data_IF_769872694862
#
_entry.id   IF_769872694862
#
_cell.length_a   1.000
_cell.length_b   1.000
_cell.length_c   1.000
_cell.angle_alpha   90.00
_cell.angle_beta   90.00
_cell.angle_gamma   90.00
#
_symmetry.space_group_name_H-M   'P 1'
#
loop_
_entity.id
_entity.type
_entity.pdbx_description
1 polymer ?
#
# COMPACT_ATOMS: atom_id res chain seq x y z
N UNK A 1 -1.85 -25.88 -5.07
CA UNK A 1 -2.60 -24.59 -6.35
C UNK A 1 -2.16 -23.33 -5.53
N UNK A 2 -1.06 -22.70 -6.11
CA UNK A 2 -0.55 -20.98 -5.84
C UNK A 2 -2.10 -20.33 -5.69
N UNK A 3 -2.58 -20.25 -6.54
CA UNK A 3 -3.62 -19.29 -6.35
C UNK A 3 -5.00 -20.01 -6.80
N UNK A 4 -6.37 -19.03 -6.04
CA UNK A 4 -7.54 -20.15 -6.36
C UNK A 4 -8.17 -20.12 -7.82
N UNK A 5 -8.26 -21.04 -8.21
CA UNK A 5 -8.60 -21.36 -9.62
C UNK A 5 -9.77 -21.01 -10.03
N UNK A 6 -9.61 -20.00 -11.07
CA UNK A 6 -10.77 -19.68 -12.19
C UNK A 6 -10.52 -19.49 -13.39
N UNK A 7 -11.38 -20.34 -13.91
CA UNK A 7 -11.41 -20.52 -15.17
C UNK A 7 -11.60 -19.06 -16.56
N UNK A 8 -10.83 -18.81 -17.28
CA UNK A 8 -10.73 -18.00 -17.90
C UNK A 8 -10.36 -16.70 -17.22
N UNK A 9 -9.58 -16.37 -16.20
CA UNK A 9 -9.26 -15.69 -15.23
C UNK A 9 -9.23 -13.67 -15.50
N UNK A 10 -7.90 -14.03 -16.60
CA UNK A 10 -7.67 -12.90 -16.92
C UNK A 10 -8.29 -11.89 -17.91
N UNK A 11 -9.56 -12.58 -18.84
CA UNK A 11 -10.88 -12.46 -19.50
C UNK A 11 -11.61 -11.95 -18.51
N UNK A 12 -12.16 -12.56 -17.71
CA UNK A 12 -12.85 -12.26 -16.87
C UNK A 12 -12.66 -10.96 -16.46
N UNK A 13 -11.23 -10.86 -15.67
CA UNK A 13 -10.89 -9.82 -15.00
C UNK A 13 -10.66 -8.44 -15.78
N UNK A 14 -10.38 -8.55 -17.13
CA UNK A 14 -10.49 -7.20 -18.43
C UNK A 14 -11.69 -6.97 -18.32
N UNK A 15 -12.84 -7.60 -18.92
CA UNK A 15 -14.32 -7.62 -18.86
C UNK A 15 -15.01 -6.66 -18.05
N UNK A 16 -14.71 -7.21 -16.55
CA UNK A 16 -15.29 -6.48 -15.22
C UNK A 16 -14.65 -5.49 -14.97
N UNK A 17 -13.26 -5.05 -15.12
CA UNK A 17 -12.25 -3.82 -14.82
C UNK A 17 -13.39 -2.94 -16.00
N UNK A 18 -13.02 -3.41 -17.65
CA UNK A 18 -13.80 -2.24 -18.70
C UNK A 18 -14.80 -1.71 -18.25
N UNK A 19 -15.94 -3.15 -18.02
CA UNK A 19 -17.71 -2.37 -17.09
C UNK A 19 -17.50 -1.25 -16.33
N UNK A 20 -16.77 -1.42 -15.69
CA UNK A 20 -16.28 -0.45 -14.57
C UNK A 20 -15.71 0.87 -14.75
N UNK A 21 -14.69 0.95 -15.86
CA UNK A 21 -13.90 1.68 -16.25
C UNK A 21 -14.73 2.65 -17.05
N UNK A 22 -15.58 2.22 -18.08
CA UNK A 22 -16.54 3.43 -18.61
C UNK A 22 -17.57 4.49 -18.05
N UNK A 23 -17.84 3.57 -16.30
CA UNK A 23 -18.48 3.98 -15.48
C UNK A 23 -18.03 5.10 -14.50
N UNK A 24 -16.70 5.22 -14.06
CA UNK A 24 -15.99 5.93 -13.30
C UNK A 24 -15.30 6.78 -13.72
N UNK A 25 -14.48 6.41 -14.74
CA UNK A 25 -13.78 7.51 -15.09
C UNK A 25 -14.30 8.98 -16.12
N UNK A 26 -13.97 10.21 -15.74
CA UNK A 26 -14.62 10.99 -16.91
C UNK A 26 -13.46 11.18 -18.24
N UNK A 27 -13.52 12.03 -18.96
CA UNK A 27 -12.70 12.23 -20.25
C UNK A 27 -11.39 12.49 -20.20
N UNK A 28 -11.58 13.41 -19.37
CA UNK A 28 -9.97 14.22 -19.42
C UNK A 28 -8.99 13.00 -18.63
N UNK A 29 -9.38 12.05 -17.62
CA UNK A 29 -8.38 11.00 -16.95
C UNK A 29 -8.44 9.78 -17.64
N UNK A 30 -8.91 9.67 -18.70
CA UNK A 30 -9.36 8.49 -19.38
C UNK A 30 -8.31 7.92 -19.58
N UNK A 31 -7.59 8.45 -19.89
CA UNK A 31 -6.31 7.93 -21.43
C UNK A 31 -5.34 7.84 -20.17
N UNK A 32 -4.84 8.36 -19.33
CA UNK A 32 -3.73 7.97 -18.39
C UNK A 32 -4.21 6.94 -17.49
N UNK A 33 -5.72 7.15 -17.25
CA UNK A 33 -6.17 5.53 -16.16
C UNK A 33 -5.95 4.49 -17.27
N UNK A 34 -6.48 4.76 -18.64
CA UNK A 34 -6.31 3.20 -19.47
C UNK A 34 -4.86 3.01 -19.83
N UNK A 35 -3.86 4.07 -20.02
CA UNK A 35 -2.40 3.12 -19.83
C UNK A 35 -2.25 2.58 -18.93
N UNK A 36 -2.16 3.15 -17.27
CA UNK A 36 -2.63 2.50 -16.61
C UNK A 36 -2.48 1.29 -15.94
N UNK A 37 -4.44 1.35 -16.01
CA UNK A 37 -5.45 -0.29 -16.41
C UNK A 37 -4.58 -1.15 -16.92
N UNK A 38 -4.33 -0.82 -18.55
CA UNK A 38 -3.40 -1.56 -19.42
C UNK A 38 -2.67 -2.43 -18.92
N UNK A 39 -1.29 -1.06 -18.53
CA UNK A 39 -0.30 -2.20 -17.93
C UNK A 39 -0.59 -2.84 -16.73
N UNK A 40 -1.38 -2.54 -15.52
CA UNK A 40 -1.64 -3.49 -14.53
C UNK A 40 -2.01 -4.50 -14.61
N UNK A 41 -3.61 -4.90 -15.43
CA UNK A 41 -3.49 -6.14 -16.28
C UNK A 41 -2.45 -7.13 -16.90
N UNK A 42 -1.60 -6.18 -17.72
CA UNK A 42 -0.15 -6.79 -18.04
C UNK A 42 0.33 -7.53 -17.27
N UNK A 43 0.98 -6.71 -16.27
CA UNK A 43 1.88 -7.38 -15.03
C UNK A 43 1.10 -8.25 -14.38
N UNK A 44 -0.44 -8.53 -14.07
CA UNK A 44 -1.45 -9.32 -13.75
C UNK A 44 -1.09 -10.59 -14.09
N UNK A 45 -1.34 -10.94 -15.42
CA UNK A 45 -1.02 -11.93 -16.42
C UNK A 45 -0.02 -12.41 -16.67
N UNK A 46 0.96 -11.84 -16.28
CA UNK A 46 2.44 -12.31 -16.16
C UNK A 46 2.98 -12.85 -14.99
N UNK A 47 1.98 -12.42 -13.76
CA UNK A 47 2.22 -12.95 -12.26
C UNK A 47 1.21 -14.02 -12.39
N UNK A 48 0.37 -14.14 -13.15
CA UNK A 48 -0.79 -15.07 -13.37
C UNK A 48 -1.83 -14.98 -12.01
N UNK A 49 -1.83 -13.79 -11.36
CA UNK A 49 -2.31 -13.36 -10.10
C UNK A 49 -3.91 -12.63 -10.62
N UNK A 50 -4.56 -13.27 -11.81
CA UNK A 50 -6.07 -12.67 -12.24
C UNK A 50 -6.92 -13.45 -11.33
N UNK A 51 -6.51 -14.19 -11.08
CA UNK A 51 -7.65 -15.41 -10.19
C UNK A 51 -7.89 -14.59 -8.78
N UNK A 52 -6.40 -14.68 -7.97
CA UNK A 52 -6.52 -13.63 -7.08
C UNK A 52 -7.31 -12.41 -6.80
N UNK A 53 -7.55 -11.60 -7.43
CA UNK A 53 -8.58 -10.22 -7.52
C UNK A 53 -9.91 -10.64 -8.07
N UNK A 54 -9.93 -11.79 -8.69
CA UNK A 54 -11.52 -12.21 -8.58
C UNK A 54 -12.29 -12.64 -7.64
N UNK A 55 -10.91 -13.87 -7.14
CA UNK A 55 -11.31 -13.99 -5.85
C UNK A 55 -11.95 -12.99 -4.48
N UNK A 56 -10.93 -12.13 -4.52
CA UNK A 56 -11.28 -11.03 -3.05
C UNK A 56 -12.52 -10.87 -3.58
N UNK A 57 -12.82 -10.14 -4.94
CA UNK A 57 -14.16 -9.57 -5.70
C UNK A 57 -15.40 -9.78 -5.18
N UNK A 58 -15.08 -11.12 -5.68
CA UNK A 58 -16.13 -12.33 -5.50
C UNK A 58 -16.68 -12.82 -4.10
N UNK A 59 -16.22 -13.05 -2.94
CA UNK A 59 -16.15 -12.81 -1.68
C UNK A 59 -16.79 -11.76 -1.33
N UNK A 60 -16.17 -10.55 -1.48
CA UNK A 60 -16.97 -9.33 -1.05
C UNK A 60 -18.30 -9.03 -1.33
N UNK A 61 -18.44 -9.30 -2.89
CA UNK A 61 -19.93 -9.69 -3.41
C UNK A 61 -20.63 -10.38 -2.80
N UNK A 62 -20.02 -11.44 -2.32
CA UNK A 62 -21.12 -12.99 -1.80
C UNK A 62 -21.47 -12.25 0.07
N UNK A 63 -20.66 -11.69 0.18
CA UNK A 63 -21.51 -11.16 2.16
C UNK A 63 -21.58 -9.74 1.90
N UNK A 64 -21.74 -9.39 0.47
CA UNK A 64 -22.39 -7.94 0.66
C UNK A 64 -21.88 -6.84 1.50
N UNK A 65 -20.29 -6.55 1.35
CA UNK A 65 -19.46 -5.90 1.66
C UNK A 65 -19.68 -4.23 0.80
N UNK A 66 -20.26 -3.40 2.43
CA UNK A 66 -20.08 -2.16 1.68
C UNK A 66 -18.61 -1.51 1.91
N UNK A 67 -18.10 -0.97 0.74
CA UNK A 67 -16.88 -0.34 0.96
C UNK A 67 -16.79 1.03 2.21
N UNK A 68 -17.27 1.12 2.78
CA UNK A 68 -17.04 1.67 4.07
C UNK A 68 -16.70 1.22 5.69
N UNK A 69 -17.23 -0.13 5.59
CA UNK A 69 -17.00 -1.42 6.20
C UNK A 69 -15.23 -1.79 6.47
N UNK A 70 -14.72 -1.64 4.87
CA UNK A 70 -12.95 -2.09 5.08
C UNK A 70 -12.15 -1.17 4.11
N UNK A 71 -11.09 -1.14 4.43
CA UNK A 71 -10.07 -0.67 3.78
C UNK A 71 -8.42 -1.51 3.67
N UNK A 72 -8.28 -1.45 2.75
CA UNK A 72 -7.01 -2.35 2.07
C UNK A 72 -5.51 -1.55 2.60
N UNK A 73 -5.06 -2.16 3.42
CA UNK A 73 -3.67 -1.67 3.45
C UNK A 73 -2.06 -1.69 2.74
N UNK A 74 -1.53 -1.10 2.92
CA UNK A 74 -0.01 -1.04 2.43
C UNK A 74 -0.15 -1.04 0.64
N UNK A 75 -0.27 -0.97 -0.22
CA UNK A 75 -0.16 -0.12 -1.97
C UNK A 75 -1.37 -0.42 -2.43
N UNK A 76 -2.18 -1.61 -2.11
CA UNK A 76 -3.17 -1.84 -2.95
C UNK A 76 -4.27 -0.52 -3.88
N UNK A 77 -4.16 1.16 -2.70
CA UNK A 77 -4.35 1.69 -3.04
C UNK A 77 -3.83 2.41 -4.31
N UNK A 78 -2.64 2.13 -5.03
CA UNK A 78 -2.22 2.77 -5.37
C UNK A 78 -2.59 2.20 -7.31
N UNK A 79 -3.11 1.32 -6.82
CA UNK A 79 -3.75 0.58 -8.39
C UNK A 79 -5.38 1.04 -9.16
N UNK A 80 -5.53 1.55 -10.11
CA UNK A 80 -6.28 1.58 -11.03
C UNK A 80 -7.23 0.16 -10.54
N UNK A 81 -6.83 -0.70 -11.00
CA UNK A 81 -7.32 -1.98 -10.95
C UNK A 81 -8.08 -2.49 -9.58
N UNK A 82 -7.50 -1.72 -8.89
CA UNK A 82 -8.32 -1.95 -7.60
C UNK A 82 -9.42 -0.80 -6.94
N UNK A 83 -8.77 0.32 -7.67
CA UNK A 83 -9.88 1.34 -7.55
C UNK A 83 -11.29 0.90 -8.49
N UNK A 84 -11.36 0.28 -9.40
CA UNK A 84 -12.45 -0.50 -10.48
C UNK A 84 -12.88 -1.21 -9.52
N UNK A 85 -12.17 -2.62 -8.86
CA UNK A 85 -12.75 -3.37 -8.25
C UNK A 85 -13.76 -2.74 -7.07
N UNK A 86 -13.28 -1.87 -6.87
CA UNK A 86 -14.10 -0.99 -5.36
C UNK A 86 -13.15 -1.74 -4.21
N UNK A 87 -11.75 -2.26 -4.43
CA UNK A 87 -11.11 -2.28 -2.55
C UNK A 87 -10.58 -1.08 -2.51
N UNK A 88 -10.59 -0.09 -2.85
CA UNK A 88 -10.28 1.68 -2.73
C UNK A 88 -10.88 2.54 -3.09
N UNK A 89 -11.66 3.34 -2.31
CA UNK A 89 -12.13 4.51 -2.63
C UNK A 89 -10.91 5.62 -3.53
N UNK A 90 -10.03 5.82 -3.17
CA UNK A 90 -8.81 6.51 -3.91
C UNK A 90 -8.53 6.05 -5.45
N UNK A 91 -9.44 6.98 -6.02
CA UNK A 91 -8.91 7.12 -7.68
C UNK A 91 -7.17 7.31 -7.63
N UNK A 92 -6.28 6.52 -7.93
CA UNK A 92 -4.91 6.20 -7.94
C UNK A 92 -4.56 7.94 -9.06
N UNK A 93 -5.18 7.85 -10.07
CA UNK A 93 -4.79 8.71 -11.09
C UNK A 93 -5.15 10.24 -11.28
N UNK A 94 -6.06 10.51 -9.83
CA UNK A 94 -6.67 11.68 -9.54
C UNK A 94 -6.85 12.11 -8.03
N UNK A 95 -5.56 11.50 -7.53
CA UNK A 95 -5.40 11.91 -6.20
C UNK A 95 -4.08 12.52 -6.03
N UNK A 96 -4.11 13.46 -5.05
CA UNK A 96 -3.09 14.11 -4.37
C UNK A 96 -2.65 14.34 -2.67
N UNK A 97 -1.51 13.64 -2.84
CA UNK A 97 -0.23 13.37 -3.02
C UNK A 97 -0.07 12.16 -4.33
N UNK A 98 0.69 12.64 -5.44
CA UNK A 98 0.27 10.84 -6.00
C UNK A 98 0.75 9.72 -5.71
N UNK A 99 0.30 8.73 -6.36
CA UNK A 99 0.18 7.41 -6.00
C UNK A 99 0.93 6.47 -7.56
N UNK A 100 1.87 5.39 -7.46
CA UNK A 100 2.50 4.49 -8.59
C UNK A 100 2.19 2.91 -8.38
N UNK A 101 1.99 2.58 -9.86
CA UNK A 101 1.59 1.52 -9.68
C UNK A 101 2.35 0.15 -9.15
N UNK A 102 3.93 0.71 -9.82
CA UNK A 102 5.30 0.09 -9.56
C UNK A 102 5.36 -0.76 -8.53
N UNK A 103 4.65 0.33 -7.21
CA UNK A 103 5.03 0.34 -5.97
C UNK A 103 4.07 -0.98 -5.58
N UNK A 104 3.37 -1.39 -6.01
CA UNK A 104 2.11 -2.68 -5.51
C UNK A 104 2.44 -3.72 -6.53
N UNK A 105 2.49 -3.72 -7.28
CA UNK A 105 2.74 -4.49 -8.64
C UNK A 105 4.00 -4.38 -9.69
N UNK A 106 5.12 -5.36 -10.23
CA UNK A 106 5.49 -4.73 -11.16
C UNK A 106 6.47 -6.16 -11.99
N UNK A 107 7.04 -6.27 -13.15
CA UNK A 107 7.35 -7.10 -13.94
C UNK A 107 8.58 -8.23 -13.08
N UNK A 108 9.03 -7.54 -11.77
CA UNK A 108 9.85 -8.19 -10.86
C UNK A 108 9.01 -9.83 -10.34
N UNK A 109 9.54 -10.59 -10.10
CA UNK A 109 8.39 -11.90 -9.57
C UNK A 109 8.21 -11.53 -7.75
N UNK A 110 9.30 -10.61 -7.54
CA UNK A 110 9.32 -10.13 -5.89
C UNK A 110 8.33 -9.40 -5.36
N UNK A 111 7.53 -8.13 -6.34
CA UNK A 111 6.77 -7.81 -6.23
C UNK A 111 5.16 -8.37 -6.24
N UNK A 112 4.18 -8.92 -5.42
CA UNK A 112 3.13 -9.48 -5.44
C UNK A 112 2.00 -8.30 -4.62
N UNK A 113 0.58 -8.43 -5.33
CA UNK A 113 -0.02 -7.68 -4.62
C UNK A 113 -0.52 -9.09 -3.10
N UNK A 114 -0.55 -8.08 -2.11
CA UNK A 114 -0.48 -8.33 -1.01
C UNK A 114 -2.28 -7.53 -0.50
N UNK A 115 -3.35 -8.87 -0.36
CA UNK A 115 -4.94 -8.50 0.29
C UNK A 115 -4.95 -8.44 1.81
N UNK A 116 -4.33 -7.25 2.29
CA UNK A 116 -4.43 -7.11 3.51
C UNK A 116 -5.62 -6.29 4.05
N UNK A 117 -6.58 -6.52 4.65
CA UNK A 117 -7.61 -5.20 5.22
C UNK A 117 -8.20 -5.03 6.34
N UNK A 118 -8.08 -4.16 6.97
CA UNK A 118 -9.12 -3.47 7.97
C UNK A 118 -10.35 -4.01 7.75
N UNK A 119 -11.07 -4.28 8.35
CA UNK A 119 -12.57 -4.51 8.25
C UNK A 119 -13.25 -4.03 9.79
N UNK A 120 -14.91 -4.16 9.67
CA UNK A 120 -15.43 -3.44 10.93
C UNK A 120 -15.73 -4.89 11.06
N UNK A 121 -16.06 -4.21 12.64
CA UNK A 121 -16.38 -6.14 13.21
C UNK A 121 -17.55 -6.92 12.87
N UNK A 122 -18.88 -6.29 12.44
CA UNK A 122 -19.61 -6.71 11.83
C UNK A 122 -18.92 -7.39 10.22
N UNK A 123 -18.19 -6.78 9.52
CA UNK A 123 -17.26 -7.52 8.31
C UNK A 123 -16.78 -8.55 8.38
N UNK A 124 -16.18 -8.35 9.32
CA UNK A 124 -15.11 -9.66 10.33
C UNK A 124 -16.09 -10.75 10.65
N UNK A 125 -17.01 -10.48 11.36
CA UNK A 125 -18.12 -11.92 11.44
C UNK A 125 -18.54 -12.95 10.14
N UNK A 126 -18.50 -11.39 9.40
CA UNK A 126 -19.45 -12.24 7.75
C UNK A 126 -18.44 -12.99 7.27
N UNK A 127 -16.92 -11.96 7.04
CA UNK A 127 -16.27 -13.17 6.55
C UNK A 127 -15.21 -14.05 6.91
N UNK A 128 -15.73 -14.29 8.27
CA UNK A 128 -15.64 -15.56 9.49
C UNK A 128 -16.72 -16.56 9.10
N UNK A 129 -17.81 -16.45 9.14
CA UNK A 129 -18.92 -17.38 8.35
C UNK A 129 -18.94 -17.41 7.03
N UNK A 130 -18.68 -16.52 6.35
CA UNK A 130 -18.27 -17.04 4.81
C UNK A 130 -16.59 -18.19 4.64
N UNK A 131 -15.84 -18.06 5.20
CA UNK A 131 -15.07 -19.53 4.80
C UNK A 131 -15.65 -20.46 5.92
N UNK A 132 -15.52 -20.51 7.20
CA UNK A 132 -16.22 -21.34 7.98
C UNK A 132 -17.07 -22.60 6.86
N UNK A 133 -17.41 -21.44 5.72
CA UNK A 133 -18.68 -22.50 5.36
C UNK A 133 -18.12 -23.15 4.09
N UNK A 134 -17.50 -22.27 3.64
CA UNK A 134 -16.29 -22.42 2.05
C UNK A 134 -15.24 -23.12 2.28
N UNK A 135 -14.81 -23.40 3.10
CA UNK A 135 -13.22 -24.17 3.42
C UNK A 135 -13.37 -25.50 3.26
N UNK A 136 -14.40 -26.52 2.60
CA UNK A 136 -14.38 -27.62 2.09
C UNK A 136 -13.55 -27.39 0.45
N UNK A 137 -13.42 -26.24 -0.11
CA UNK A 137 -12.70 -26.66 -1.23
C UNK A 137 -11.34 -26.84 -0.64
N UNK A 138 -10.32 -28.33 -0.92
CA UNK A 138 -9.31 -29.05 -0.61
C UNK A 138 -7.83 -28.11 -0.93
N UNK A 139 -7.65 -26.63 -0.83
CA UNK A 139 -6.69 -25.68 -0.65
C UNK A 139 -6.77 -24.45 -0.01
N UNK A 140 -7.94 -24.56 0.75
CA UNK A 140 -8.20 -23.17 1.66
C UNK A 140 -7.80 -23.45 3.15
N UNK A 141 -7.29 -22.85 4.05
CA UNK A 141 -6.92 -22.89 5.23
C UNK A 141 -6.86 -21.24 6.10
N UNK A 142 -7.03 -21.55 7.43
CA UNK A 142 -7.28 -20.60 8.41
C UNK A 142 -5.90 -20.08 8.81
N UNK A 143 -5.79 -19.08 8.63
CA UNK A 143 -4.31 -17.68 9.00
C UNK A 143 -4.70 -17.56 10.63
N UNK A 144 -3.47 -17.51 11.65
CA UNK A 144 -3.92 -16.92 12.79
C UNK A 144 -2.46 -15.85 13.43
N UNK A 145 -3.01 -15.47 14.47
CA UNK A 145 -1.88 -14.53 14.60
C UNK A 145 -0.95 -14.85 15.83
N UNK A 146 0.04 -14.63 16.61
CA UNK A 146 0.61 -15.13 17.58
C UNK A 146 -0.16 -15.49 18.80
N UNK A 147 -1.38 -14.51 18.89
CA UNK A 147 -2.37 -14.65 19.98
C UNK A 147 -3.26 -16.16 19.90
N UNK A 148 -3.33 -16.14 18.57
CA UNK A 148 -4.16 -17.50 18.12
C UNK A 148 -5.19 -16.79 17.85
N UNK A 149 -6.25 -15.50 17.54
CA UNK A 149 -6.56 -14.90 16.55
C UNK A 149 -6.70 -15.09 15.27
N UNK A 150 -8.23 -15.60 14.82
CA UNK A 150 -8.47 -15.63 13.22
C UNK A 150 -8.12 -14.71 12.20
N UNK A 151 -7.14 -14.23 11.61
CA UNK A 151 -6.69 -13.41 11.01
C UNK A 151 -6.79 -13.51 9.25
N UNK A 152 -7.17 -14.47 9.15
CA UNK A 152 -7.42 -14.48 7.74
C UNK A 152 -7.37 -16.05 7.10
N UNK A 153 -7.30 -16.05 5.53
CA UNK A 153 -7.17 -17.41 4.71
C UNK A 153 -5.71 -17.73 4.11
N UNK A 154 -5.34 -18.66 3.64
CA UNK A 154 -4.48 -18.91 3.40
C UNK A 154 -4.81 -20.39 2.05
N UNK A 155 -4.64 -19.61 0.31
CA UNK A 155 -5.00 -20.48 -0.11
C UNK A 155 -3.26 -20.78 -1.23
N UNK A 156 -3.53 -22.66 -1.10
CA UNK A 156 -2.12 -22.91 -1.46
C UNK A 156 -1.56 -23.05 -0.30
N UNK A 157 -0.14 -23.86 -0.20
CA UNK A 157 0.75 -24.25 1.08
C UNK A 157 0.22 -24.84 1.91
N UNK A 158 0.89 -25.13 2.62
CA UNK A 158 0.87 -25.84 4.17
C UNK A 158 0.27 -24.65 5.08
N UNK A 159 -0.37 -25.02 5.86
CA UNK A 159 -1.33 -24.74 7.51
C UNK A 159 -0.18 -24.12 8.22
N UNK A 160 0.26 -22.51 8.29
CA UNK A 160 1.55 -22.41 9.48
C UNK A 160 0.72 -21.21 10.06
N UNK A 161 1.76 -20.84 11.43
CA UNK A 161 1.45 -19.79 12.67
C UNK A 161 2.02 -18.49 11.86
N UNK A 162 1.99 -17.60 12.49
CA UNK A 162 2.42 -16.20 12.30
C UNK A 162 3.65 -16.38 13.25
N UNK A 163 5.02 -15.72 12.52
CA UNK A 163 5.59 -15.00 13.97
C UNK A 163 5.46 -13.42 13.51
N UNK A 164 4.93 -12.29 13.96
CA UNK A 164 5.28 -11.16 14.20
C UNK A 164 6.09 -10.35 13.08
N UNK A 165 5.67 -10.04 11.99
CA UNK A 165 6.11 -9.87 10.63
C UNK A 165 5.71 -10.30 9.37
N UNK A 166 5.75 -9.32 8.30
CA UNK A 166 4.72 -9.21 7.43
C UNK A 166 5.41 -10.45 6.29
N UNK A 167 6.06 -11.34 6.42
CA UNK A 167 6.79 -12.24 5.77
C UNK A 167 5.20 -13.01 4.56
N UNK A 168 5.37 -12.83 3.45
CA UNK A 168 5.50 -13.75 2.55
C UNK A 168 5.91 -14.63 2.46
N UNK A 169 4.97 -15.93 2.72
CA UNK A 169 5.13 -17.24 2.75
C UNK A 169 5.12 -17.58 0.80
N UNK A 170 6.33 -18.18 0.75
CA UNK A 170 6.36 -18.02 -0.99
C UNK A 170 5.44 -19.35 -0.88
N UNK A 171 4.66 -19.05 -2.19
CA UNK A 171 3.82 -19.72 -3.39
C UNK A 171 2.73 -20.12 -2.48
N UNK A 172 2.22 -19.30 -1.60
CA UNK A 172 0.55 -18.99 -1.08
C UNK A 172 0.15 -17.43 -1.46
N UNK A 173 -1.08 -17.98 -2.00
CA UNK A 173 -2.00 -16.79 -1.42
C UNK A 173 -2.49 -16.74 -0.19
N UNK A 174 -2.79 -14.87 0.58
CA UNK A 174 -2.81 -14.57 1.51
C UNK A 174 -3.92 -13.49 1.26
N UNK A 175 -5.52 -13.70 2.03
CA UNK A 175 -6.37 -12.69 2.51
C UNK A 175 -6.62 -12.28 3.87
N UNK A 176 -5.90 -11.44 4.40
CA UNK A 176 -5.61 -11.09 5.52
C UNK A 176 -6.82 -10.24 6.18
N UNK A 177 -7.50 -10.03 6.74
CA UNK A 177 -8.50 -9.30 6.98
C UNK A 177 -8.65 -9.39 9.00
N UNK A 178 -8.52 -8.09 9.58
CA UNK A 178 -8.11 -7.48 10.72
C UNK A 178 -9.29 -6.70 11.37
N UNK A 179 -9.78 -7.08 12.03
CA UNK A 179 -11.15 -5.99 12.81
C UNK A 179 -10.48 -5.09 13.40
N UNK A 180 -10.97 -4.01 13.39
CA UNK A 180 -10.57 -2.32 13.98
C UNK A 180 -11.91 -1.95 14.67
N UNK A 181 -11.48 -0.99 15.53
CA UNK A 181 -12.25 -0.08 16.24
C UNK A 181 -12.07 1.58 16.41
N UNK A 182 -13.17 2.38 15.16
CA UNK A 182 -13.20 3.24 14.53
C UNK A 182 -12.80 4.49 16.02
N UNK A 183 -13.17 4.46 17.06
CA UNK A 183 -13.17 5.08 18.18
C UNK A 183 -11.67 5.46 18.33
N UNK A 184 -11.02 4.58 18.57
CA UNK A 184 -9.64 4.48 19.46
C UNK A 184 -8.52 5.00 18.58
N UNK A 185 -9.21 5.21 17.28
CA UNK A 185 -8.21 5.61 16.01
C UNK A 185 -7.46 7.15 16.47
N UNK A 186 -8.68 8.01 16.24
CA UNK A 186 -8.30 9.63 16.50
C UNK A 186 -7.04 10.20 17.70
N UNK A 187 -8.14 9.79 18.86
CA UNK A 187 -6.94 10.23 20.11
C UNK A 187 -5.61 9.21 20.14
N UNK A 188 -5.61 8.58 19.65
CA UNK A 188 -3.76 7.91 19.30
C UNK A 188 -3.08 9.01 18.69
N UNK A 189 -3.52 9.02 17.48
CA UNK A 189 -2.66 9.97 16.18
C UNK A 189 -2.42 11.66 16.70
N UNK A 190 -3.64 12.42 17.63
CA UNK A 190 -2.87 13.75 18.06
C UNK A 190 -1.84 13.74 18.93
N UNK A 191 -1.39 12.46 19.58
CA UNK A 191 -0.39 12.29 20.41
C UNK A 191 0.86 12.26 19.87
N UNK A 192 0.81 11.93 18.37
CA UNK A 192 2.26 11.87 17.84
C UNK A 192 3.26 13.13 17.60
N UNK A 193 4.35 13.36 17.88
CA UNK A 193 5.25 14.34 17.97
C UNK A 193 4.94 15.27 16.33
N UNK A 194 4.86 14.25 14.91
CA UNK A 194 4.88 14.86 13.61
C UNK A 194 3.49 15.84 13.70
N UNK A 195 2.64 15.68 14.07
CA UNK A 195 1.29 16.08 14.39
C UNK A 195 1.15 17.30 15.42
N UNK A 196 1.88 17.40 16.69
CA UNK A 196 2.22 18.28 17.53
C UNK A 196 2.94 19.27 17.08
N UNK A 197 4.03 19.21 16.26
CA UNK A 197 5.15 19.67 16.08
C UNK A 197 4.30 20.49 14.66
N UNK A 198 4.03 19.85 13.59
CA UNK A 198 3.35 20.49 12.32
C UNK A 198 2.75 21.00 11.81
N UNK A 199 1.33 20.56 12.83
CA UNK A 199 0.66 21.27 13.26
C UNK A 199 -0.66 20.89 11.59
N UNK A 200 -0.47 19.96 10.86
CA UNK A 200 -0.95 19.63 9.56
C UNK A 200 -2.47 20.53 9.24
N UNK A 201 -2.62 20.96 7.77
CA UNK A 201 -3.90 21.94 7.79
C UNK A 201 -4.46 20.83 6.78
N UNK A 202 -3.90 20.56 5.16
CA UNK A 202 -4.62 20.00 4.11
C UNK A 202 -3.80 18.33 4.45
N UNK A 203 -5.06 17.33 3.73
CA UNK A 203 -5.11 16.26 3.65
C UNK A 203 -3.41 15.98 3.47
N UNK A 204 -2.51 16.07 2.57
CA UNK A 204 -1.18 16.07 2.20
C UNK A 204 -0.95 15.80 3.42
N UNK A 205 -0.47 16.95 4.45
CA UNK A 205 0.29 17.17 5.43
C UNK A 205 -0.57 16.24 6.25
N UNK A 206 -1.42 15.63 6.48
CA UNK A 206 -1.78 14.96 7.24
C UNK A 206 -1.37 13.35 6.80
N UNK A 207 -1.08 13.19 5.77
CA UNK A 207 -0.77 11.87 5.19
C UNK A 207 0.71 11.92 5.41
N UNK A 208 1.35 13.02 5.09
CA UNK A 208 2.95 13.00 5.47
C UNK A 208 3.50 12.83 7.19
N UNK A 209 2.56 13.48 7.60
CA UNK A 209 2.36 13.17 9.61
C UNK A 209 2.75 11.82 10.31
N UNK A 210 1.40 11.36 8.90
CA UNK A 210 1.48 9.65 9.24
C UNK A 210 2.93 8.91 9.09
N UNK A 211 3.15 9.47 7.90
CA UNK A 211 4.07 8.57 7.39
C UNK A 211 5.69 8.65 8.30
N UNK A 212 5.96 10.19 9.07
CA UNK A 212 6.41 10.33 9.45
C UNK A 212 6.91 10.30 11.23
N UNK A 213 5.35 9.56 11.52
CA UNK A 213 5.48 9.04 13.12
C UNK A 213 5.16 7.62 13.14
N UNK A 214 5.05 6.69 11.92
CA UNK A 214 4.74 5.46 12.13
C UNK A 214 6.36 4.62 11.82
N UNK A 215 7.39 5.34 10.11
CA UNK A 215 8.55 5.24 10.28
C UNK A 215 9.97 4.80 10.82
N UNK A 216 10.52 4.01 11.12
CA UNK A 216 11.55 3.75 12.15
C UNK A 216 12.79 4.57 11.47
N UNK A 217 12.89 5.77 12.15
CA UNK A 217 14.42 6.59 11.78
C UNK A 217 13.95 7.52 10.83
N UNK A 218 12.46 7.88 10.58
CA UNK A 218 12.01 8.95 10.06
C UNK A 218 11.83 10.26 10.63
N UNK A 219 11.27 10.28 11.98
CA UNK A 219 11.14 11.73 12.71
C UNK A 219 11.89 11.62 13.35
N UNK A 220 12.66 11.38 14.16
CA UNK A 220 14.04 11.49 15.24
C UNK A 220 15.28 11.38 14.64
N UNK A 221 15.87 12.64 15.07
CA UNK A 221 17.55 12.83 15.20
C UNK A 221 17.49 13.03 13.04
N UNK A 222 16.77 13.14 12.65
CA UNK A 222 15.95 13.41 10.92
C UNK A 222 15.04 14.12 10.98
N UNK A 223 14.17 14.10 10.09
CA UNK A 223 13.26 15.34 9.83
C UNK A 223 12.52 16.09 10.65
N UNK A 224 12.32 15.42 11.73
CA UNK A 224 12.21 16.67 12.88
C UNK A 224 13.86 18.11 13.03
N UNK A 225 14.75 17.18 13.02
CA UNK A 225 15.78 18.31 12.66
C UNK A 225 15.88 18.99 11.38
N UNK A 226 15.52 18.05 10.37
CA UNK A 226 15.90 19.53 9.15
C UNK A 226 14.38 20.85 9.31
N UNK A 227 13.34 20.15 9.94
CA UNK A 227 12.21 20.75 9.45
C UNK A 227 12.77 22.53 10.97
N UNK A 228 13.20 21.69 11.80
CA UNK A 228 13.58 22.84 13.20
C UNK A 228 14.19 23.15 12.48
N UNK A 229 15.64 22.98 12.08
CA UNK A 229 16.62 23.97 11.34
C UNK A 229 16.66 24.85 10.44
N UNK A 230 15.44 24.74 9.78
CA UNK A 230 14.91 25.20 8.36
C UNK A 230 15.45 24.79 6.93
N UNK A 231 15.89 23.84 7.05
CA UNK A 231 16.24 22.86 5.98
C UNK A 231 15.33 22.58 5.13
N UNK A 232 14.64 22.09 5.50
CA UNK A 232 14.16 21.63 4.48
C UNK A 232 11.74 22.36 5.44
N UNK A 233 10.85 22.01 4.48
CA UNK A 233 9.78 22.32 4.83
C UNK A 233 9.06 21.00 4.81
N UNK A 234 7.60 20.71 5.35
CA UNK A 234 6.78 19.89 5.49
C UNK A 234 6.58 18.60 4.45
N UNK A 235 6.41 19.97 3.08
CA UNK A 235 6.44 19.24 1.70
C UNK A 235 7.38 18.65 1.24
N UNK A 236 8.82 19.04 1.63
CA UNK A 236 9.63 18.77 1.15
C UNK A 236 10.50 17.41 2.25
N UNK A 237 9.94 16.95 3.00
CA UNK A 237 10.53 16.09 4.06
C UNK A 237 10.41 14.69 3.60
N UNK A 238 11.22 13.69 3.66
CA UNK A 238 10.35 12.08 3.53
C UNK A 238 9.89 11.97 4.51
N UNK A 239 8.66 11.40 4.58
CA UNK A 239 7.79 11.22 5.26
C UNK A 239 7.11 9.64 4.90
N UNK A 240 7.17 9.23 3.38
CA UNK A 240 7.09 8.47 2.99
C UNK A 240 7.52 7.57 1.70
N UNK A 241 7.90 6.46 1.45
CA UNK A 241 8.60 5.64 0.21
C UNK A 241 8.67 6.63 -1.20
N UNK A 242 7.73 6.58 -1.83
CA UNK A 242 7.38 8.03 -2.91
C UNK A 242 7.74 9.54 -2.43
N UNK A 243 8.62 9.77 -1.63
CA UNK A 243 8.98 11.15 -1.66
C UNK A 243 10.51 10.54 -1.93
N UNK A 244 11.04 9.93 -1.34
CA UNK A 244 12.28 9.31 -2.25
C UNK A 244 12.19 9.05 -3.64
N UNK A 245 11.07 8.93 -4.57
CA UNK A 245 11.22 7.99 -5.68
C UNK A 245 11.05 9.49 -6.12
N UNK A 246 9.79 10.12 -5.94
CA UNK A 246 9.67 11.49 -6.76
C UNK A 246 10.32 12.72 -6.29
N UNK A 247 11.93 12.65 -5.24
CA UNK A 247 12.75 13.06 -5.34
C UNK A 247 13.89 12.53 -6.87
N UNK A 248 14.16 11.38 -7.04
CA UNK A 248 15.04 11.19 -7.91
C UNK A 248 14.49 11.08 -9.39
N UNK A 249 12.78 10.95 -9.61
CA UNK A 249 12.48 11.47 -10.71
C UNK A 249 12.64 12.79 -11.01
N UNK A 250 12.36 13.73 -10.28
CA UNK A 250 12.52 15.07 -10.47
C UNK A 250 14.06 15.51 -10.66
N UNK A 251 14.94 15.01 -10.47
CA UNK A 251 16.35 15.29 -10.90
C UNK A 251 16.80 14.14 -12.08
N UNK A 252 15.38 13.26 -12.58
CA UNK A 252 15.87 12.69 -14.29
C UNK A 252 16.52 11.60 -13.74
N UNK A 253 16.59 10.87 -12.85
CA UNK A 253 16.74 8.96 -12.60
C UNK A 253 15.71 8.92 -13.41
N UNK A 254 16.21 7.66 -13.46
CA UNK A 254 15.45 6.39 -14.71
C UNK A 254 14.30 5.22 -13.61
N UNK A 255 13.40 5.70 -13.89
CA UNK A 255 11.84 5.01 -13.24
C UNK A 255 12.90 4.08 -12.63
N UNK A 256 13.17 2.73 -13.24
CA UNK A 256 13.23 1.30 -12.80
C UNK A 256 14.68 1.65 -11.76
N UNK A 257 15.52 2.93 -11.74
CA UNK A 257 16.54 2.50 -10.82
C UNK A 257 16.13 3.83 -9.72
N UNK A 258 15.08 4.61 -9.72
CA UNK A 258 14.58 5.01 -8.63
C UNK A 258 13.83 4.65 -7.96
N UNK A 259 13.06 3.19 -8.47
CA UNK A 259 12.33 2.39 -7.57
C UNK A 259 12.78 1.26 -7.16
N UNK A 260 14.76 1.10 -7.50
CA UNK A 260 15.37 0.37 -6.38
C UNK A 260 16.18 1.19 -5.86
N UNK A 261 16.18 2.20 -5.78
CA UNK A 261 17.29 3.21 -4.57
C UNK A 261 15.80 3.01 -3.67
N UNK A 262 14.80 3.69 -4.13
CA UNK A 262 13.43 3.93 -3.21
C UNK A 262 13.39 2.58 -2.11
N UNK A 263 13.19 1.03 -2.64
CA UNK A 263 12.90 -0.18 -2.18
C UNK A 263 14.36 -0.42 -1.48
N UNK A 264 15.57 0.35 -1.62
CA UNK A 264 16.81 0.07 -0.69
C UNK A 264 16.66 1.17 0.73
N UNK A 265 15.72 2.27 0.16
CA UNK A 265 16.11 3.43 1.41
C UNK A 265 14.88 2.42 2.48
N UNK A 266 13.43 1.87 1.92
CA UNK A 266 12.35 1.24 2.85
C UNK A 266 12.45 0.43 3.48
N UNK A 267 13.34 -0.34 2.89
CA UNK A 267 13.90 -1.71 3.71
C UNK A 267 14.65 -1.20 4.62
N UNK A 268 15.44 0.23 4.65
CA UNK A 268 16.69 0.45 5.81
C UNK A 268 17.93 -0.35 5.44
N UNK A 269 18.08 -0.31 4.44
CA UNK A 269 19.73 -1.36 3.37
C UNK A 269 20.53 -0.16 4.06
N UNK A 270 20.39 1.29 3.53
CA UNK A 270 21.51 2.50 3.77
C UNK A 270 22.02 2.22 5.31
N UNK A 271 21.16 2.21 6.37
CA UNK A 271 21.29 1.97 7.69
C UNK A 271 22.22 1.06 7.84
N UNK A 272 21.57 0.03 7.78
CA UNK A 272 22.37 -1.56 8.39
C UNK A 272 23.27 -1.42 7.81
N UNK A 273 23.61 -1.59 6.41
CA UNK A 273 24.88 -1.61 5.29
C UNK A 273 25.28 -0.70 5.22
N UNK A 274 24.86 0.28 4.78
CA UNK A 274 25.70 1.24 4.27
C UNK A 274 25.07 1.38 2.60
N UNK A 275 25.75 2.44 1.62
CA UNK A 275 25.00 2.59 0.15
C UNK A 275 25.76 1.29 -0.36
N UNK A 276 25.17 0.99 -1.54
CA UNK A 276 25.95 0.48 -2.90
C UNK A 276 26.71 1.67 -3.61
N UNK A 277 28.06 1.96 -3.87
CA UNK A 277 28.67 2.99 -4.40
C UNK A 277 27.98 3.00 -5.99
N UNK A 278 27.42 1.99 -6.48
CA UNK A 278 26.61 2.31 -8.10
C UNK A 278 25.24 3.22 -7.50
N UNK A 279 24.46 2.73 -6.61
CA UNK A 279 23.25 4.16 -5.91
C UNK A 279 23.68 5.72 -5.36
N UNK A 280 25.17 5.69 -4.79
CA UNK A 280 25.45 6.76 -4.60
C UNK A 280 25.96 7.09 -6.17
N UNK A 281 26.71 6.88 -7.39
CA UNK A 281 27.02 7.47 -7.98
C UNK A 281 25.73 8.46 -8.89
N UNK A 282 24.78 7.37 -8.91
CA UNK A 282 23.33 7.61 -9.59
C UNK A 282 23.38 9.11 -8.94
N UNK A 283 22.98 8.93 -7.33
CA UNK A 283 22.45 9.80 -6.82
C UNK A 283 23.50 11.49 -7.03
N UNK A 284 24.44 11.32 -6.80
CA UNK A 284 26.07 11.94 -7.09
C UNK A 284 25.52 13.26 -8.47
N UNK A 285 25.87 11.80 -9.37
CA UNK A 285 25.63 12.39 -10.66
C UNK A 285 23.92 13.57 -10.91
N UNK A 286 23.36 12.78 -10.35
CA UNK A 286 21.81 13.48 -10.69
C UNK A 286 21.87 14.75 -9.28
N UNK A 287 22.84 15.04 -8.68
CA UNK A 287 22.86 16.41 -8.11
C UNK A 287 21.72 16.10 -6.87
N UNK A 288 21.31 14.85 -6.68
CA UNK A 288 20.20 14.65 -5.28
C UNK A 288 20.85 15.46 -3.74
N UNK A 289 20.22 16.40 -3.23
CA UNK A 289 20.68 16.72 -2.34
C UNK A 289 21.69 16.29 -0.89
N UNK A 290 22.71 16.73 -0.84
CA UNK A 290 23.49 15.78 0.75
C UNK A 290 22.42 15.60 1.74
N UNK A 291 21.43 16.88 2.42
CA UNK A 291 20.43 16.41 3.29
C UNK A 291 19.89 15.13 2.67
N UNK A 292 19.33 15.27 1.58
CA UNK A 292 18.34 14.29 1.38
C UNK A 292 18.93 12.49 1.30
N UNK A 293 20.47 12.49 0.95
CA UNK A 293 20.83 11.15 1.06
C UNK A 293 21.07 10.66 2.53
N UNK A 294 21.80 11.73 3.50
CA UNK A 294 21.87 11.53 4.82
C UNK A 294 20.49 11.44 5.83
N UNK A 295 19.46 12.08 5.01
CA UNK A 295 18.39 11.62 5.81
C UNK A 295 18.08 10.17 5.38
N UNK A 296 18.35 9.45 4.28
CA UNK A 296 17.82 8.07 3.70
C UNK A 296 18.73 7.44 4.25
N UNK A 297 19.54 7.15 4.87
CA UNK A 297 21.03 6.54 5.67
C UNK A 297 20.33 6.57 6.68
N UNK A 298 19.63 7.07 7.41
CA UNK A 298 18.85 7.44 9.24
C UNK A 298 18.09 6.27 8.72
N UNK A 299 17.11 6.22 7.96
CA UNK A 299 15.67 5.32 7.36
C UNK A 299 15.92 3.90 7.95
N UNK A 300 15.43 3.33 8.70
CA UNK A 300 14.95 1.80 8.70
C UNK A 300 13.63 1.10 8.29
N UNK A 301 12.80 1.68 8.12
CA UNK A 301 11.95 1.49 7.92
C UNK A 301 10.69 2.89 7.28
N UNK A 302 10.36 2.60 5.92
CA UNK A 302 9.69 3.69 5.65
C UNK A 302 8.46 3.28 5.22
N UNK A 303 7.06 3.59 5.23
CA UNK A 303 5.78 3.38 4.71
C UNK A 303 5.55 3.69 3.42
N UNK A 304 4.61 3.13 2.73
CA UNK A 304 3.62 3.76 1.39
C UNK A 304 3.00 4.38 1.56
N UNK A 305 2.65 5.62 0.94
CA UNK A 305 1.61 6.47 0.81
C UNK A 305 -0.19 5.95 0.92
N UNK A 306 0.38 5.33 -0.41
CA UNK A 306 -1.43 4.86 -0.32
C UNK A 306 -1.68 4.26 1.09
N UNK A 307 -1.26 3.46 1.98
CA UNK A 307 -1.38 3.00 2.94
C UNK A 307 -1.94 4.18 3.96
N UNK A 308 -1.40 5.24 4.58
CA UNK A 308 -1.82 6.46 4.91
C UNK A 308 -3.11 7.12 3.92
N UNK A 309 -3.11 7.12 2.75
CA UNK A 309 -4.42 7.49 1.74
C UNK A 309 -5.43 6.78 2.49
N UNK A 310 -5.43 5.37 2.41
CA UNK A 310 -6.46 4.66 2.76
C UNK A 310 -7.03 4.88 3.88
N UNK A 311 -5.86 4.84 4.95
CA UNK A 311 -6.23 5.57 6.21
C UNK A 311 -7.12 6.82 6.18
N UNK A 312 -6.36 7.57 5.88
CA UNK A 312 -7.43 9.36 5.90
C UNK A 312 -8.80 9.01 5.24
N UNK A 313 -8.95 8.35 4.20
CA UNK A 313 -9.87 8.04 3.71
C UNK A 313 -11.12 7.24 4.87
N UNK A 314 -10.67 6.45 5.06
CA UNK A 314 -11.83 5.32 6.03
C UNK A 314 -12.05 6.00 7.31
N UNK A 315 -11.24 6.83 8.02
CA UNK A 315 -10.88 8.07 9.62
C UNK A 315 -11.54 9.61 8.66
N UNK A 316 -12.32 9.65 7.13
CA UNK A 316 -12.38 10.93 6.99
C UNK A 316 -13.76 12.09 7.96
N UNK A 317 -14.50 11.21 8.78
CA UNK A 317 -15.27 11.58 9.77
C UNK A 317 -14.55 12.43 11.00
N UNK A 318 -13.67 11.85 10.96
CA UNK A 318 -12.36 12.06 12.07
C UNK A 318 -11.32 13.44 12.02
N UNK A 319 -10.80 13.58 11.14
CA UNK A 319 -10.10 14.82 10.39
C UNK A 319 -11.08 15.97 10.27
N UNK A 320 -11.66 16.67 10.95
CA UNK A 320 -12.15 17.90 10.43
C UNK A 320 -10.91 18.49 9.63
N UNK A 321 -11.24 19.13 8.27
CA UNK A 321 -10.24 19.60 7.51
C UNK A 321 -11.16 21.36 7.45
N UNK A 322 -10.91 22.44 8.50
CA UNK A 322 -11.36 23.88 8.59
C UNK A 322 -11.16 24.03 7.32
#
# INVERSE_FOLDING_TARGET
>A
MKYPYVEDADKKLLLLCESKFQKLYKVDKKEEARERLLWELEITEKQKSASCWLFIYDVLQAINANEEEYWFRGTVGSLVLAYLLGMTSIDPVDCNPKLYSEFCINDSNDYRCCFEANVSPSLYEKLVAYFDENLLHDNISKFFTDEGDYCGVVIGGEQRRVYKGFASIPDSFHFLFFPYEKTAAKAKLENYRPFLECKPIEVADYIKCLGLGHGIGVWENNAEYLIKNGIVTLHEVIGNREDVYEMLLDHGVDRKIAFEITDYVRKGIPKHRGWNAEMLDVMENANIPAWFIESCTKIACLFPRAHWMNYCQYYKGEFVYE
#
